data_IF_889776320440
#
_entry.id   IF_889776320440
#
_cell.length_a   1.000
_cell.length_b   1.000
_cell.length_c   1.000
_cell.angle_alpha   90.00
_cell.angle_beta   90.00
_cell.angle_gamma   90.00
#
_symmetry.space_group_name_H-M   'P 1'
#
loop_
_entity.id
_entity.type
_entity.pdbx_description
1 polymer ?
#
# COMPACT_ATOMS: atom_id res chain seq x y z
N UNK A 1 -6.96 -11.30 12.74
CA UNK A 1 -7.30 -10.85 11.33
C UNK A 1 -8.75 -10.00 11.21
N UNK A 2 -9.06 -9.23 11.87
CA UNK A 2 -10.26 -8.39 11.41
C UNK A 2 -10.56 -7.67 10.64
N UNK A 3 -9.06 -6.71 10.17
CA UNK A 3 -9.22 -5.98 8.84
C UNK A 3 -9.70 -7.23 7.75
N UNK A 4 -8.60 -8.37 7.51
CA UNK A 4 -9.03 -9.01 6.19
C UNK A 4 -10.21 -9.53 6.26
N UNK A 5 -11.22 -9.83 7.75
CA UNK A 5 -12.52 -10.16 7.73
C UNK A 5 -13.90 -9.18 6.57
N UNK A 6 -13.22 -7.92 7.57
CA UNK A 6 -14.03 -6.76 6.82
C UNK A 6 -13.35 -6.30 5.17
N UNK A 7 -12.37 -6.92 4.74
CA UNK A 7 -12.01 -6.72 3.33
C UNK A 7 -12.60 -7.58 2.84
N UNK A 8 -12.88 -9.14 3.28
CA UNK A 8 -13.46 -10.03 2.58
C UNK A 8 -15.00 -9.76 2.34
N UNK A 9 -15.65 -8.93 3.42
CA UNK A 9 -17.08 -9.11 3.50
C UNK A 9 -16.86 -7.83 2.24
N UNK A 10 -16.34 -6.60 2.22
CA UNK A 10 -16.69 -5.89 1.52
C UNK A 10 -16.45 -5.79 0.54
N UNK A 11 -15.43 -6.94 -0.18
CA UNK A 11 -15.06 -7.26 -1.57
C UNK A 11 -16.55 -8.22 -1.95
N UNK A 12 -17.16 -8.90 -1.18
CA UNK A 12 -18.00 -9.64 -1.41
C UNK A 12 -19.34 -8.83 -1.94
N UNK A 13 -19.47 -8.01 -1.10
CA UNK A 13 -21.07 -6.87 -2.23
C UNK A 13 -20.51 -6.19 -3.02
N UNK A 14 -19.53 -6.08 -3.27
CA UNK A 14 -18.66 -5.07 -4.32
C UNK A 14 -18.59 -6.37 -5.44
N UNK A 15 -18.99 -7.41 -5.71
CA UNK A 15 -18.60 -8.75 -6.80
C UNK A 15 -17.09 -8.69 -7.15
N UNK A 16 -16.96 -8.21 -6.46
CA UNK A 16 -15.03 -8.66 -6.57
C UNK A 16 -14.47 -9.75 -6.52
N UNK A 17 -13.17 -9.92 -7.69
CA UNK A 17 -13.05 -11.53 -8.17
C UNK A 17 -12.01 -11.88 -6.59
N UNK A 18 -12.40 -12.47 -6.18
CA UNK A 18 -11.90 -13.49 -4.62
C UNK A 18 -10.24 -13.83 -4.94
N UNK A 19 -10.32 -14.29 -6.10
CA UNK A 19 -8.49 -14.81 -6.18
C UNK A 19 -7.69 -13.45 -6.04
N UNK A 20 -8.00 -12.52 -7.23
CA UNK A 20 -7.09 -11.05 -7.20
C UNK A 20 -6.90 -10.78 -5.50
N UNK A 21 -7.86 -10.85 -5.13
CA UNK A 21 -7.71 -10.30 -3.53
C UNK A 21 -6.91 -11.81 -2.85
N UNK A 22 -6.72 -13.01 -3.12
CA UNK A 22 -6.07 -13.62 -2.44
C UNK A 22 -4.13 -13.58 -2.56
N UNK A 23 -4.36 -13.36 -3.75
CA UNK A 23 -3.15 -13.26 -4.63
C UNK A 23 -2.08 -12.08 -4.29
N UNK A 24 -2.94 -11.13 -4.09
CA UNK A 24 -2.42 -9.38 -3.45
C UNK A 24 -2.09 -9.82 -2.14
N UNK A 25 -3.10 -10.22 -0.64
CA UNK A 25 -2.77 -10.73 1.06
C UNK A 25 -1.52 -11.57 0.34
N UNK A 26 -1.55 -13.32 -0.43
CA UNK A 26 -0.11 -13.56 -0.13
C UNK A 26 1.15 -13.13 -0.35
N UNK A 27 1.02 -12.04 -1.55
CA UNK A 27 2.20 -11.35 -1.93
C UNK A 27 2.79 -9.94 -0.64
N UNK A 28 1.90 -9.82 0.02
CA UNK A 28 2.78 -9.17 1.44
C UNK A 28 3.43 -9.79 2.36
N UNK A 29 2.77 -11.36 2.20
CA UNK A 29 3.59 -12.05 3.67
C UNK A 29 4.27 -13.38 2.79
N UNK A 30 5.79 -12.81 2.14
CA UNK A 30 7.12 -13.77 2.36
C UNK A 30 7.48 -14.43 3.23
N UNK A 31 8.10 -15.34 2.96
CA UNK A 31 8.87 -16.44 3.50
C UNK A 31 8.66 -16.86 5.00
N UNK A 32 9.14 -16.12 6.10
CA UNK A 32 8.53 -17.27 7.58
C UNK A 32 7.22 -16.68 7.95
N UNK A 33 6.78 -15.92 7.24
CA UNK A 33 5.18 -15.23 7.32
C UNK A 33 4.25 -15.76 6.37
N UNK A 34 4.77 -16.75 5.49
CA UNK A 34 3.83 -17.13 4.35
C UNK A 34 2.82 -17.83 4.97
N UNK A 35 2.97 -18.54 6.28
CA UNK A 35 1.60 -19.25 6.97
C UNK A 35 0.49 -18.42 7.38
N UNK A 36 1.14 -17.39 7.88
CA UNK A 36 0.06 -16.00 8.03
C UNK A 36 -0.85 -15.27 6.82
N UNK A 37 -0.46 -15.44 5.95
CA UNK A 37 -0.80 -14.93 4.81
C UNK A 37 -1.84 -16.06 4.38
N UNK A 38 -1.51 -17.14 4.55
CA UNK A 38 -2.83 -18.34 3.87
C UNK A 38 -3.94 -18.30 4.77
N UNK A 39 -3.80 -17.48 6.21
CA UNK A 39 -4.49 -17.39 7.67
C UNK A 39 -5.39 -16.51 7.37
N UNK A 40 -4.59 -15.44 6.74
CA UNK A 40 -5.45 -14.39 6.41
C UNK A 40 -6.60 -13.94 5.33
N UNK A 41 -5.61 -15.13 3.65
CA UNK A 41 -6.47 -15.69 2.90
C UNK A 41 -7.62 -16.27 3.20
N UNK A 42 -7.42 -17.28 4.00
CA UNK A 42 -8.71 -18.13 4.93
C UNK A 42 -9.89 -17.07 5.25
N UNK A 43 -9.57 -16.40 6.47
CA UNK A 43 -10.10 -15.61 7.31
C UNK A 43 -11.03 -14.32 5.98
N UNK A 44 -10.24 -13.81 5.02
CA UNK A 44 -10.84 -13.30 4.01
C UNK A 44 -12.55 -14.04 3.30
N UNK A 45 -11.28 -15.14 2.97
CA UNK A 45 -12.29 -16.49 2.05
C UNK A 45 -13.88 -16.71 2.85
N UNK A 46 -13.44 -16.67 4.23
CA UNK A 46 -15.03 -17.11 5.05
C UNK A 46 -15.57 -15.73 5.44
N UNK A 47 -15.20 -14.93 5.38
CA UNK A 47 -16.32 -13.67 5.27
C UNK A 47 -16.86 -13.70 4.22
N UNK A 48 -16.27 -13.59 2.76
CA UNK A 48 -16.69 -13.12 1.41
C UNK A 48 -17.45 -14.10 1.20
N UNK A 49 -17.41 -15.58 1.53
CA UNK A 49 -18.50 -16.47 1.46
C UNK A 49 -19.84 -16.35 2.06
N UNK A 50 -19.55 -16.12 3.17
CA UNK A 50 -20.58 -15.61 4.61
C UNK A 50 -21.87 -14.50 3.87
N UNK A 51 -21.08 -13.48 3.39
CA UNK A 51 -21.80 -11.96 2.82
C UNK A 51 -22.52 -12.21 1.43
N UNK A 52 -21.92 -13.12 0.72
CA UNK A 52 -22.52 -13.39 -0.40
C UNK A 52 -23.93 -14.35 -0.74
N UNK A 53 -23.53 -15.26 0.69
CA UNK A 53 -25.11 -16.11 0.77
C UNK A 53 -26.19 -15.36 1.38
N UNK A 54 -25.62 -13.92 1.96
CA UNK A 54 -26.97 -13.23 2.57
C UNK A 54 -27.90 -12.47 1.15
N UNK A 55 -29.10 -12.71 1.56
CA UNK A 55 -30.19 -11.65 0.12
C UNK A 55 -29.21 -10.36 0.08
N UNK A 56 -29.69 -9.49 1.10
CA UNK A 56 -29.38 -8.36 1.47
C UNK A 56 -27.73 -7.97 0.63
N UNK A 57 -26.59 -8.95 0.43
CA UNK A 57 -25.36 -8.23 -0.04
C UNK A 57 -26.26 -8.19 -1.98
N UNK A 58 -27.40 -8.67 -2.59
CA UNK A 58 -28.14 -8.45 -3.74
C UNK A 58 -28.68 -6.89 -3.93
N UNK A 59 -28.94 -6.11 -2.84
CA UNK A 59 -29.58 -5.01 -2.60
C UNK A 59 -28.06 -4.05 -2.54
N UNK A 60 -26.94 -4.18 -2.28
CA UNK A 60 -25.77 -3.06 -2.24
C UNK A 60 -25.94 -2.47 -4.21
N UNK A 61 -25.87 -1.48 -3.93
CA UNK A 61 -25.69 -0.92 -5.67
C UNK A 61 -24.77 -0.54 -6.55
N UNK A 62 -23.60 -1.27 -5.84
CA UNK A 62 -21.88 -0.95 -6.80
C UNK A 62 -21.61 -2.31 -6.91
N UNK A 63 -20.95 -2.68 -8.29
CA UNK A 63 -19.91 -3.50 -8.40
C UNK A 63 -18.52 -3.24 -8.74
N UNK A 64 -17.52 -3.85 -8.17
CA UNK A 64 -16.30 -3.38 -9.50
C UNK A 64 -15.85 -4.43 -9.64
N UNK A 65 -15.25 -3.82 -10.95
CA UNK A 65 -14.34 -4.94 -12.04
C UNK A 65 -13.09 -4.53 -12.48
N UNK A 66 -12.92 -5.64 -12.35
CA UNK A 66 -11.27 -5.24 -12.84
C UNK A 66 -11.06 -4.93 -13.98
N UNK A 67 -9.87 -4.25 -13.80
CA UNK A 67 -9.31 -3.48 -15.22
C UNK A 67 -9.32 -4.50 -16.66
N UNK A 68 -9.69 -3.80 -17.78
CA UNK A 68 -9.56 -4.74 -18.80
C UNK A 68 -8.28 -4.83 -19.47
N UNK A 69 -7.44 -3.69 -19.26
CA UNK A 69 -6.06 -4.09 -19.16
C UNK A 69 -4.97 -3.63 -18.33
N UNK A 70 -4.07 -4.71 -17.28
CA UNK A 70 -3.37 -3.59 -16.62
C UNK A 70 -2.26 -3.11 -17.50
N UNK A 71 -2.57 -2.13 -17.71
CA UNK A 71 -1.33 -0.88 -18.14
C UNK A 71 -0.30 -0.98 -16.47
N UNK A 72 0.98 -0.85 -16.82
CA UNK A 72 2.14 -0.78 -15.93
C UNK A 72 1.90 0.74 -15.31
N UNK A 73 1.29 1.14 -14.45
CA UNK A 73 0.86 2.05 -13.26
C UNK A 73 1.70 2.09 -12.20
N UNK A 74 1.86 3.57 -12.16
CA UNK A 74 2.86 3.67 -10.92
C UNK A 74 1.73 4.13 -9.97
N UNK A 75 1.56 3.59 -8.76
CA UNK A 75 0.93 3.96 -7.59
C UNK A 75 1.97 4.49 -6.53
N UNK A 76 1.84 5.75 -6.40
CA UNK A 76 3.05 6.57 -5.68
C UNK A 76 2.07 7.58 -5.05
N UNK A 77 2.37 7.74 -3.69
CA UNK A 77 2.31 9.35 -2.35
C UNK A 77 2.96 10.40 -3.01
N UNK A 78 2.25 11.17 -2.65
CA UNK A 78 3.22 12.94 -3.27
C UNK A 78 4.19 12.92 -2.00
N UNK A 79 5.06 12.38 -1.54
CA UNK A 79 6.10 12.63 -0.98
C UNK A 79 6.83 11.65 -1.86
N UNK A 80 6.66 10.70 -2.34
CA UNK A 80 7.61 9.75 -2.77
C UNK A 80 7.78 10.33 -4.43
N UNK A 81 6.95 10.81 -5.13
CA UNK A 81 6.97 11.87 -6.57
C UNK A 81 7.76 12.69 -6.05
N UNK A 82 7.85 13.61 -5.15
CA UNK A 82 8.35 14.47 -4.79
C UNK A 82 9.97 14.14 -4.86
N UNK A 83 10.18 13.21 -3.56
CA UNK A 83 11.21 12.69 -3.61
C UNK A 83 11.99 12.15 -4.47
N UNK A 84 11.30 11.57 -5.87
CA UNK A 84 12.16 10.75 -7.16
C UNK A 84 12.24 11.93 -8.14
N UNK A 85 11.35 12.90 -7.85
CA UNK A 85 11.55 14.56 -8.67
C UNK A 85 12.85 14.96 -8.26
N UNK A 86 13.10 15.23 -6.78
CA UNK A 86 14.39 15.87 -6.05
C UNK A 86 16.01 14.83 -6.84
N UNK A 87 15.79 13.94 -6.84
CA UNK A 87 16.55 12.73 -7.17
C UNK A 87 16.92 12.93 -8.59
N UNK A 88 15.87 12.77 -9.59
CA UNK A 88 15.79 13.12 -11.26
C UNK A 88 16.65 14.62 -11.53
N UNK A 89 15.98 15.78 -10.96
CA UNK A 89 16.75 16.90 -10.99
C UNK A 89 18.45 16.95 -10.18
N UNK A 90 18.91 15.91 -9.49
CA UNK A 90 20.13 16.08 -9.44
C UNK A 90 20.44 16.35 -7.96
N UNK A 91 19.57 16.59 -6.98
CA UNK A 91 19.64 16.63 -5.67
C UNK A 91 20.48 15.74 -5.28
N UNK A 92 21.79 16.29 -4.50
CA UNK A 92 22.90 15.44 -3.99
C UNK A 92 22.95 15.41 -2.48
N UNK A 93 22.10 16.73 -1.84
CA UNK A 93 21.71 16.69 -0.40
C UNK A 93 20.84 17.25 0.04
N UNK A 94 20.44 17.05 1.17
CA UNK A 94 18.78 16.98 1.61
C UNK A 94 18.95 17.53 3.39
N UNK A 95 18.45 18.05 3.59
CA UNK A 95 18.57 18.43 5.37
C UNK A 95 17.31 18.75 5.92
N UNK A 96 16.56 18.51 7.09
CA UNK A 96 15.26 17.90 7.63
C UNK A 96 15.33 17.90 9.12
N UNK A 97 14.44 18.61 9.65
CA UNK A 97 14.22 18.01 11.07
C UNK A 97 12.53 17.63 10.79
N UNK A 98 12.32 16.50 11.70
CA UNK A 98 10.85 15.25 11.55
C UNK A 98 9.73 16.91 11.49
N UNK A 99 8.76 16.69 10.85
CA UNK A 99 7.64 17.96 11.00
C UNK A 99 6.35 16.81 9.97
N UNK A 100 5.05 16.31 10.52
CA UNK A 100 4.05 16.03 10.30
C UNK A 100 3.53 17.33 8.65
N UNK A 101 3.52 16.68 7.55
CA UNK A 101 3.07 15.66 7.12
C UNK A 101 4.53 15.48 6.37
N UNK A 102 6.02 16.40 6.28
CA UNK A 102 6.72 16.33 5.46
C UNK A 102 8.34 14.98 5.96
N UNK A 103 8.44 14.66 7.25
CA UNK A 103 9.03 13.62 7.26
C UNK A 103 9.08 12.45 6.46
N UNK A 104 8.34 11.80 6.04
CA UNK A 104 8.36 10.92 4.74
C UNK A 104 8.86 11.01 3.60
N UNK A 105 8.97 12.06 3.48
CA UNK A 105 10.37 12.84 1.94
C UNK A 105 11.72 12.29 2.48
N UNK A 106 12.33 12.90 3.51
CA UNK A 106 13.72 12.70 3.94
C UNK A 106 13.73 11.09 4.03
N UNK A 107 12.79 10.25 4.74
CA UNK A 107 12.51 9.29 5.08
C UNK A 107 13.00 7.88 4.14
N UNK A 108 12.01 8.72 2.80
CA UNK A 108 12.14 7.88 1.82
C UNK A 108 13.72 7.99 1.12
N UNK A 109 13.88 9.30 0.90
CA UNK A 109 15.26 9.73 0.19
C UNK A 109 16.69 9.35 0.68
N UNK A 110 16.25 9.01 1.99
CA UNK A 110 17.52 8.30 2.90
C UNK A 110 18.05 7.17 2.70
N UNK A 111 16.28 6.49 2.46
CA UNK A 111 16.69 4.92 2.23
C UNK A 111 17.20 4.98 0.83
N UNK A 112 17.21 5.41 -0.40
CA UNK A 112 17.51 5.87 -1.55
C UNK A 112 19.58 6.16 -1.72
N UNK A 113 19.85 6.76 -0.36
CA UNK A 113 21.25 7.46 -0.13
C UNK A 113 22.51 6.75 -0.95
N UNK A 114 21.94 5.58 -0.85
CA UNK A 114 23.39 4.68 -1.44
C UNK A 114 23.41 4.71 -2.66
N UNK A 115 22.25 5.10 -3.39
CA UNK A 115 22.06 4.24 -4.70
C UNK A 115 21.87 5.65 -5.53
N UNK A 116 22.09 6.72 -4.96
CA UNK A 116 21.80 8.11 -6.12
C UNK A 116 22.61 8.92 -5.45
N UNK A 117 23.95 8.87 -4.82
CA UNK A 117 25.11 9.75 -3.93
C UNK A 117 24.68 10.74 -3.30
N UNK A 118 23.10 10.78 -2.76
CA UNK A 118 22.41 11.85 -2.07
C UNK A 118 23.29 11.79 -0.25
N UNK A 119 23.10 12.52 0.28
CA UNK A 119 23.80 12.62 1.51
C UNK A 119 22.19 13.37 2.10
N UNK A 120 21.81 12.23 3.34
CA UNK A 120 20.18 13.21 4.13
C UNK A 120 20.33 13.03 5.51
N UNK A 121 20.02 14.45 5.74
CA UNK A 121 21.02 14.75 6.70
C UNK A 121 19.53 15.23 8.04
N UNK A 122 19.58 14.45 9.38
CA UNK A 122 18.40 15.09 10.23
C UNK A 122 19.01 16.09 11.25
N UNK A 123 18.56 17.15 11.02
CA UNK A 123 19.08 18.25 11.85
C UNK A 123 18.29 18.45 13.48
N UNK A 124 18.84 19.58 13.99
CA UNK A 124 17.92 19.35 15.72
C UNK A 124 16.84 20.18 15.65
N UNK A 125 16.75 21.09 14.71
CA UNK A 125 15.57 22.14 14.25
C UNK A 125 15.34 22.67 12.78
N UNK A 126 14.80 22.90 12.44
CA UNK A 126 14.74 23.98 10.90
C UNK A 126 15.64 25.17 10.88
N UNK A 127 15.80 25.55 11.63
CA UNK A 127 16.85 26.36 11.41
C UNK A 127 18.14 25.92 10.93
N UNK A 128 18.60 24.72 11.70
CA UNK A 128 19.99 24.23 11.20
C UNK A 128 19.73 22.65 10.22
N UNK A 129 18.61 23.20 9.38
CA UNK A 129 18.22 22.39 8.41
C UNK A 129 18.90 23.00 7.59
#
# INVERSE_FOLDING_TARGET
MKNTVGLGASLALCEYPFDLVAEVIRSQFKGKRAEVGELNVRAAKLAFEHVKQHESAKDFPYTLKPGREPKARILAKGYEIHAIAKLKAGCAFQTYYPISPATDESVFLERQQRDYSLLVVQCEDEISS
#
